data_IF_317124799089
#
_entry.id   IF_317124799089
#
_cell.length_a   1.000
_cell.length_b   1.000
_cell.length_c   1.000
_cell.angle_alpha   90.00
_cell.angle_beta   90.00
_cell.angle_gamma   90.00
#
_symmetry.space_group_name_H-M   'P 1'
#
loop_
_entity.id
_entity.type
_entity.pdbx_description
1 polymer ?
#
# COMPACT_ATOMS: atom_id res chain seq x y z
N UNK A 1 14.10 -18.98 10.16
CA UNK A 1 14.22 -18.86 8.74
C UNK A 1 13.71 -17.33 8.21
N UNK A 2 13.31 -16.49 8.61
CA UNK A 2 12.68 -15.24 8.03
C UNK A 2 13.73 -15.04 6.64
N UNK A 3 13.12 -15.32 5.68
CA UNK A 3 13.85 -14.89 4.32
C UNK A 3 12.87 -13.58 3.98
N UNK A 4 14.06 -12.58 3.66
CA UNK A 4 13.14 -11.65 3.56
C UNK A 4 12.99 -11.30 1.93
N UNK A 5 12.00 -11.29 1.60
CA UNK A 5 11.80 -11.71 0.41
C UNK A 5 11.70 -10.31 -0.16
N UNK A 6 12.63 -9.80 -0.65
CA UNK A 6 12.92 -8.82 -1.86
C UNK A 6 12.28 -8.34 -2.60
N UNK A 7 10.95 -7.43 -2.15
CA UNK A 7 10.14 -7.58 -3.16
C UNK A 7 10.70 -6.62 -4.78
N UNK A 8 11.87 -5.59 -4.53
CA UNK A 8 12.26 -5.70 -5.97
C UNK A 8 12.54 -6.20 -6.67
N UNK A 9 12.80 -7.53 -6.27
CA UNK A 9 13.29 -8.34 -7.20
C UNK A 9 11.74 -9.41 -7.83
N UNK A 10 10.96 -8.81 -7.82
CA UNK A 10 9.49 -9.86 -8.18
C UNK A 10 8.79 -8.82 -8.97
N UNK A 11 7.93 -9.21 -10.18
CA UNK A 11 6.69 -8.32 -10.80
C UNK A 11 5.28 -8.97 -9.90
N UNK A 12 5.14 -7.62 -10.51
CA UNK A 12 3.59 -7.37 -9.57
C UNK A 12 2.68 -8.21 -10.77
N UNK A 13 2.19 -9.02 -10.80
CA UNK A 13 1.46 -9.56 -11.88
C UNK A 13 -0.15 -8.97 -11.58
N UNK A 14 -0.43 -8.30 -10.52
CA UNK A 14 -1.91 -7.24 -10.62
C UNK A 14 -1.88 -6.21 -11.46
N UNK A 15 -0.39 -5.94 -11.86
CA UNK A 15 -0.37 -4.53 -12.25
C UNK A 15 -0.12 -4.63 -13.82
N UNK A 16 0.01 -6.21 -14.45
CA UNK A 16 0.33 -6.53 -15.77
C UNK A 16 -1.28 -7.08 -16.57
N UNK A 17 -2.08 -7.32 -15.23
CA UNK A 17 -3.73 -7.44 -16.25
C UNK A 17 -3.71 -9.17 -16.26
N UNK A 18 -5.46 -9.55 -16.12
CA UNK A 18 -5.23 -10.97 -16.07
C UNK A 18 -5.95 -11.87 -14.99
N UNK A 19 -5.52 -10.80 -13.51
CA UNK A 19 -5.70 -11.60 -12.12
C UNK A 19 -6.77 -11.44 -11.71
N UNK A 20 -7.51 -11.47 -11.23
CA UNK A 20 -8.93 -11.53 -10.14
C UNK A 20 -8.62 -10.10 -8.98
N UNK A 21 -9.50 -9.71 -8.96
CA UNK A 21 -8.89 -8.76 -7.83
C UNK A 21 -9.45 -9.47 -6.45
N UNK A 22 -8.50 -9.05 -5.73
CA UNK A 22 -8.15 -9.49 -4.08
C UNK A 22 -10.20 -9.14 -3.55
N UNK A 23 -10.80 -10.58 -3.26
CA UNK A 23 -12.01 -10.24 -2.32
C UNK A 23 -11.73 -9.25 -1.26
N UNK A 24 -13.05 -8.63 -1.15
CA UNK A 24 -13.22 -7.84 -0.28
C UNK A 24 -12.87 -8.21 1.31
N UNK A 25 -12.87 -9.65 1.84
CA UNK A 25 -13.17 -10.23 2.63
C UNK A 25 -11.70 -10.61 3.34
N UNK A 26 -10.88 -10.87 1.87
CA UNK A 26 -9.73 -11.13 2.17
C UNK A 26 -8.74 -9.81 2.13
N UNK A 27 -9.33 -8.68 2.08
CA UNK A 27 -8.73 -7.05 1.98
C UNK A 27 -8.66 -6.45 2.90
N UNK A 28 -10.03 -7.20 3.91
CA UNK A 28 -10.84 -6.84 5.57
C UNK A 28 -9.76 -7.72 6.16
N UNK A 29 -9.33 -9.11 6.16
CA UNK A 29 -8.26 -9.57 7.00
C UNK A 29 -7.26 -9.10 6.81
N UNK A 30 -6.28 -8.69 5.45
CA UNK A 30 -4.79 -8.12 5.39
C UNK A 30 -5.09 -7.00 6.62
N UNK A 31 -6.09 -6.05 6.82
CA UNK A 31 -6.11 -4.45 7.18
C UNK A 31 -5.11 -5.02 8.58
N UNK A 32 -4.98 -5.55 9.54
CA UNK A 32 -4.90 -5.80 10.66
C UNK A 32 -2.94 -5.98 10.72
N UNK A 33 -2.56 -6.03 9.50
CA UNK A 33 -1.07 -6.21 9.43
C UNK A 33 -0.96 -4.29 8.80
N UNK A 34 -1.94 -3.96 8.76
CA UNK A 34 -1.38 -2.42 8.15
C UNK A 34 -2.18 -1.18 8.96
N UNK A 35 -2.05 -1.00 10.52
CA UNK A 35 -3.36 -0.24 10.98
C UNK A 35 -2.84 1.15 10.54
N UNK A 36 -4.16 1.76 10.99
CA UNK A 36 -4.38 2.85 10.29
C UNK A 36 -4.79 3.37 8.64
N UNK A 37 -4.62 2.10 8.04
CA UNK A 37 -5.60 2.19 6.45
C UNK A 37 -6.77 2.04 6.96
N UNK A 38 -7.91 2.05 5.83
CA UNK A 38 -9.18 2.37 5.60
C UNK A 38 -9.33 1.58 4.60
N UNK A 39 -10.22 0.54 4.25
CA UNK A 39 -10.83 0.41 3.06
C UNK A 39 -12.24 0.84 2.49
N UNK A 40 -11.87 1.14 1.76
CA UNK A 40 -13.43 1.55 0.66
C UNK A 40 -14.53 0.62 0.64
N UNK A 41 -15.34 0.83 0.57
CA UNK A 41 -16.45 0.49 0.44
C UNK A 41 -16.97 -0.43 -0.28
N UNK A 42 -16.58 -0.49 -1.47
CA UNK A 42 -16.27 -1.31 -2.77
C UNK A 42 -15.18 -2.11 -3.17
N UNK A 43 -14.26 -2.03 -1.74
CA UNK A 43 -13.11 -2.94 -1.55
C UNK A 43 -12.21 -2.93 -2.10
N UNK A 44 -12.00 -1.82 -3.06
CA UNK A 44 -10.64 -1.70 -4.48
C UNK A 44 -9.56 -0.73 -3.69
N UNK A 45 -10.19 0.04 -3.03
CA UNK A 45 -9.20 1.14 -2.48
C UNK A 45 -8.85 0.77 -1.19
N UNK A 46 -7.43 1.04 -0.26
CA UNK A 46 -7.08 1.78 0.62
C UNK A 46 -6.57 2.75 0.94
N UNK A 47 -6.90 3.70 1.93
CA UNK A 47 -6.24 5.05 2.34
C UNK A 47 -6.00 4.77 3.80
N UNK A 48 -4.93 5.69 3.63
CA UNK A 48 -4.57 6.34 5.37
C UNK A 48 -4.26 8.12 5.07
N UNK A 49 -4.97 8.56 6.00
CA UNK A 49 -4.40 9.86 6.49
C UNK A 49 -2.86 10.24 6.95
N UNK A 50 -2.03 11.04 6.48
CA UNK A 50 -0.68 11.01 7.08
C UNK A 50 -0.97 13.24 7.68
N UNK A 51 -0.80 13.21 9.07
CA UNK A 51 -0.80 14.35 9.64
C UNK A 51 0.82 15.39 9.77
N UNK A 52 1.17 16.84 9.52
CA UNK A 52 2.68 16.31 9.77
C UNK A 52 2.70 18.21 9.83
N UNK A 53 3.40 18.55 10.59
CA UNK A 53 3.82 20.23 11.16
C UNK A 53 4.34 20.73 10.29
N UNK A 54 3.66 21.58 9.48
CA UNK A 54 4.26 22.06 8.57
C UNK A 54 4.46 21.74 7.64
N UNK A 55 4.93 22.70 6.35
CA UNK A 55 4.97 22.24 4.38
C UNK A 55 5.70 21.00 4.64
N UNK A 56 7.00 21.77 4.79
CA UNK A 56 8.74 20.58 4.95
C UNK A 56 8.23 19.06 4.95
N UNK A 57 8.08 18.65 5.84
CA UNK A 57 7.89 17.57 6.22
C UNK A 57 6.87 16.54 5.58
N UNK A 58 5.44 17.33 5.06
CA UNK A 58 5.10 17.15 4.41
C UNK A 58 5.33 16.49 2.98
N UNK A 59 6.60 17.76 2.44
CA UNK A 59 6.85 17.07 1.25
C UNK A 59 8.25 16.18 1.33
N UNK A 60 8.69 16.54 2.72
CA UNK A 60 9.98 15.04 2.68
C UNK A 60 9.04 14.02 2.39
N UNK A 61 8.45 13.66 2.83
CA UNK A 61 7.42 12.10 3.26
C UNK A 61 6.87 11.81 1.72
N UNK A 62 6.13 12.98 1.25
CA UNK A 62 6.02 12.79 -0.61
C UNK A 62 7.00 12.54 -1.48
N UNK A 63 8.27 12.94 -1.46
CA UNK A 63 9.23 12.66 -2.33
C UNK A 63 10.04 10.98 -1.58
N UNK A 64 10.14 11.23 -0.70
CA UNK A 64 10.56 9.62 -0.13
C UNK A 64 9.14 8.41 -0.69
N UNK A 65 8.20 8.64 -0.90
CA UNK A 65 7.05 8.12 -1.48
C UNK A 65 7.33 7.88 -2.98
N UNK A 66 7.15 9.12 -3.37
CA UNK A 66 7.80 9.20 -5.00
C UNK A 66 9.12 8.42 -5.26
N UNK A 67 10.05 8.28 -4.50
CA UNK A 67 11.01 7.57 -5.24
C UNK A 67 11.02 6.12 -4.50
N UNK A 68 10.03 5.43 -3.48
CA UNK A 68 9.40 4.20 -3.69
C UNK A 68 8.74 3.18 -5.06
N UNK A 69 7.90 4.57 -5.18
CA UNK A 69 6.97 4.31 -6.64
C UNK A 69 7.04 4.38 -7.73
N UNK A 70 8.54 4.90 -7.95
CA UNK A 70 9.15 5.02 -9.14
C UNK A 70 10.09 3.62 -9.58
#
# INVERSE_FOLDING_TARGET
MTGVCDLTERHCEPCEGGVEPMTTERAQALLDQVPGWKLSDDGRIISRRFEFKGFYRTVSFINAMAWIAN
#
